data_IF_905221545373
#
_entry.id   IF_905221545373
#
_cell.length_a   1.000
_cell.length_b   1.000
_cell.length_c   1.000
_cell.angle_alpha   90.00
_cell.angle_beta   90.00
_cell.angle_gamma   90.00
#
_symmetry.space_group_name_H-M   'P 1'
#
loop_
_entity.id
_entity.type
_entity.pdbx_description
1 polymer ?
#
# COMPACT_ATOMS: atom_id res chain seq x y z
N UNK A 1 15.84 -5.04 -4.87
CA UNK A 1 16.50 -4.16 -4.59
C UNK A 1 18.12 -5.53 -4.36
N UNK A 2 19.34 -4.60 -4.49
CA UNK A 2 20.25 -5.89 -5.00
C UNK A 2 20.89 -6.32 -3.96
N UNK A 3 21.07 -7.61 -3.62
CA UNK A 3 21.09 -8.38 -2.12
C UNK A 3 22.72 -7.67 -1.92
N UNK A 4 23.46 -7.43 -2.33
CA UNK A 4 24.66 -6.79 -2.21
C UNK A 4 24.73 -5.15 -1.25
N UNK A 5 23.94 -4.59 -1.92
CA UNK A 5 23.60 -3.00 -0.85
C UNK A 5 22.75 -3.27 0.34
N UNK A 6 21.95 -4.66 0.00
CA UNK A 6 20.70 -5.02 1.21
C UNK A 6 22.14 -5.42 2.25
N UNK A 7 22.69 -6.15 1.91
CA UNK A 7 23.74 -6.82 3.43
C UNK A 7 24.85 -5.37 3.70
N UNK A 8 25.11 -4.79 2.89
CA UNK A 8 26.43 -3.67 3.31
C UNK A 8 25.56 -2.85 4.30
N UNK A 9 24.65 -2.58 3.83
CA UNK A 9 23.55 -1.85 5.11
C UNK A 9 22.66 -2.17 6.00
N UNK A 10 22.76 -3.07 6.47
CA UNK A 10 21.94 -4.05 7.30
C UNK A 10 21.04 -3.28 7.97
N UNK A 11 22.01 -2.38 8.87
CA UNK A 11 20.97 -1.32 9.60
C UNK A 11 20.34 -0.84 9.74
N UNK A 12 20.37 0.00 8.40
CA UNK A 12 19.21 0.53 7.63
C UNK A 12 17.91 0.11 7.36
N UNK A 13 18.48 -1.46 6.39
CA UNK A 13 17.41 -1.77 5.97
C UNK A 13 16.34 -2.73 7.23
N UNK A 14 16.90 -3.16 8.79
CA UNK A 14 16.06 -3.80 9.29
C UNK A 14 15.76 -2.56 9.75
N UNK A 15 15.49 -1.15 10.09
CA UNK A 15 14.63 -0.27 10.28
C UNK A 15 13.29 -0.12 9.09
N UNK A 16 13.82 -0.23 7.99
CA UNK A 16 12.86 0.32 7.16
C UNK A 16 11.86 -1.19 6.93
N UNK A 17 12.27 -2.08 7.12
CA UNK A 17 11.42 -3.91 6.81
C UNK A 17 10.52 -3.41 8.47
N UNK A 18 10.75 -3.07 9.10
CA UNK A 18 9.80 -2.93 10.27
C UNK A 18 8.76 -1.74 9.88
N UNK A 19 8.29 -0.97 8.25
CA UNK A 19 7.50 0.09 7.95
C UNK A 19 7.07 -0.89 6.60
N UNK A 20 8.08 -1.11 5.86
CA UNK A 20 7.67 -1.41 4.53
C UNK A 20 8.41 -3.10 4.18
N UNK A 21 7.27 -4.19 3.49
CA UNK A 21 8.09 -5.30 3.13
C UNK A 21 8.74 -5.36 1.67
N UNK A 22 10.11 -5.55 2.32
CA UNK A 22 11.57 -5.67 1.38
C UNK A 22 11.13 -6.69 0.42
N UNK A 23 11.37 -6.74 -0.82
CA UNK A 23 11.56 -7.46 -1.76
C UNK A 23 13.21 -7.52 -2.32
N UNK A 24 14.15 -8.53 -2.01
CA UNK A 24 15.34 -8.17 -2.08
C UNK A 24 15.92 -9.08 -3.32
N UNK A 25 17.04 -8.86 -4.43
CA UNK A 25 17.01 -9.89 -5.46
C UNK A 25 18.45 -9.84 -5.46
N UNK A 26 18.99 -11.40 -6.34
CA UNK A 26 20.47 -11.12 -6.63
C UNK A 26 20.77 -12.94 -6.62
N UNK A 27 22.00 -13.25 -5.79
CA UNK A 27 21.99 -14.72 -6.42
C UNK A 27 22.09 -15.72 -6.12
N UNK A 28 21.91 -16.79 -6.32
CA UNK A 28 20.81 -18.44 -5.26
C UNK A 28 21.57 -18.23 -4.18
N UNK A 29 22.83 -18.07 -3.70
CA UNK A 29 23.81 -17.93 -2.51
C UNK A 29 23.30 -16.98 -1.29
N UNK A 30 22.49 -16.17 -1.69
CA UNK A 30 22.15 -14.90 -0.73
C UNK A 30 20.52 -15.21 -0.44
N UNK A 31 20.16 -16.28 -1.06
CA UNK A 31 18.52 -16.79 -0.37
C UNK A 31 18.50 -16.52 1.06
N UNK A 32 19.00 -17.75 1.58
CA UNK A 32 18.89 -17.99 2.83
C UNK A 32 19.36 -16.68 3.78
N UNK A 33 20.56 -15.85 3.92
CA UNK A 33 21.17 -15.14 4.55
C UNK A 33 20.22 -13.92 4.44
N UNK A 34 19.54 -13.53 3.24
CA UNK A 34 18.95 -12.61 3.13
C UNK A 34 17.31 -12.54 3.87
N UNK A 35 16.97 -13.86 3.65
CA UNK A 35 15.72 -14.29 4.69
C UNK A 35 15.73 -14.34 5.93
N UNK A 36 17.14 -14.54 6.56
CA UNK A 36 17.22 -14.66 8.31
C UNK A 36 17.23 -13.42 8.28
N UNK A 37 17.94 -12.13 7.40
CA UNK A 37 17.74 -10.74 8.03
C UNK A 37 16.68 -9.86 7.89
N UNK A 38 15.48 -10.94 7.33
CA UNK A 38 13.93 -10.68 7.64
C UNK A 38 13.89 -10.08 6.18
N UNK A 39 14.00 -10.16 4.97
CA UNK A 39 13.57 -9.51 3.66
C UNK A 39 12.15 -10.58 3.43
N UNK A 40 11.30 -9.64 2.34
CA UNK A 40 9.65 -10.25 2.63
C UNK A 40 9.65 -11.31 1.42
N UNK A 41 10.98 -11.33 0.84
CA UNK A 41 10.71 -12.50 -0.07
C UNK A 41 12.11 -11.88 -0.97
N UNK A 42 12.49 -12.93 -2.10
CA UNK A 42 13.83 -13.09 -2.54
C UNK A 42 13.50 -13.43 -3.64
N UNK A 43 13.29 -12.50 -4.80
CA UNK A 43 14.18 -13.12 -6.33
C UNK A 43 15.49 -13.68 -6.35
N UNK A 44 15.67 -14.45 -6.92
CA UNK A 44 16.81 -15.33 -7.38
C UNK A 44 17.33 -14.53 -9.16
N UNK A 45 18.28 -14.61 -8.98
CA UNK A 45 19.17 -13.94 -10.41
C UNK A 45 19.44 -15.59 -11.44
N UNK A 46 18.85 -15.67 -12.76
CA UNK A 46 18.33 -14.31 -13.33
C UNK A 46 16.72 -14.41 -12.60
N UNK A 47 16.10 -13.64 -13.04
CA UNK A 47 14.72 -13.05 -13.18
C UNK A 47 14.55 -12.04 -14.27
N UNK A 48 12.79 -12.47 -14.13
CA UNK A 48 12.16 -11.79 -15.34
C UNK A 48 11.18 -10.70 -14.56
N UNK A 49 10.38 -9.83 -15.74
CA UNK A 49 9.64 -8.25 -14.92
C UNK A 49 8.33 -9.40 -14.84
N UNK A 50 7.64 -10.52 -15.32
CA UNK A 50 6.64 -11.17 -14.67
C UNK A 50 6.67 -11.61 -13.33
N UNK A 51 8.08 -12.33 -13.24
CA UNK A 51 8.28 -13.14 -11.94
C UNK A 51 7.94 -11.90 -11.01
N UNK A 52 9.07 -10.91 -10.95
CA UNK A 52 8.83 -9.50 -9.87
C UNK A 52 7.25 -9.10 -9.68
N UNK A 53 6.53 -8.95 -11.27
CA UNK A 53 5.14 -8.58 -10.89
C UNK A 53 4.14 -9.98 -10.11
N UNK A 54 4.50 -10.98 -10.45
CA UNK A 54 3.78 -11.61 -9.26
C UNK A 54 4.04 -12.00 -8.64
N UNK A 55 5.35 -11.60 -7.90
CA UNK A 55 5.71 -12.23 -6.75
C UNK A 55 5.30 -10.71 -5.70
N UNK A 56 5.78 -9.73 -6.13
CA UNK A 56 5.07 -8.22 -5.80
C UNK A 56 3.24 -8.24 -5.37
N UNK A 57 2.73 -8.64 -6.29
CA UNK A 57 1.53 -8.53 -6.18
C UNK A 57 0.52 -9.29 -5.84
N UNK A 58 1.31 -11.16 -5.34
CA UNK A 58 1.01 -11.81 -4.64
C UNK A 58 1.13 -11.27 -3.00
N UNK A 59 3.01 -10.26 -2.48
CA UNK A 59 2.55 -9.80 -1.11
C UNK A 59 1.45 -8.61 -1.03
N UNK A 60 1.58 -7.89 -1.83
CA UNK A 60 0.64 -6.88 -1.92
C UNK A 60 -0.93 -7.13 -1.70
N UNK A 61 -1.19 -8.50 -2.21
CA UNK A 61 -2.93 -8.97 -1.40
C UNK A 61 -3.21 -9.09 0.02
N UNK A 62 -2.09 -8.67 0.67
CA UNK A 62 -2.39 -8.67 2.33
C UNK A 62 -1.62 -7.98 2.61
N UNK A 63 -2.51 -6.94 2.69
CA UNK A 63 -1.69 -5.21 3.49
C UNK A 63 -2.38 -5.07 4.32
N UNK A 64 -1.82 -5.05 5.41
CA UNK A 64 -2.08 -4.60 7.25
C UNK A 64 -1.63 -2.82 7.07
N UNK A 65 -2.55 -2.36 7.74
CA UNK A 65 -2.10 -0.52 8.20
C UNK A 65 -3.23 -0.30 9.43
N UNK A 66 -2.33 0.90 9.57
CA UNK A 66 -3.33 1.64 10.88
C UNK A 66 -4.09 2.59 9.96
N UNK A 67 -5.40 3.01 10.33
CA UNK A 67 -5.91 4.00 9.97
C UNK A 67 -6.87 4.36 10.80
N UNK A 68 -6.60 6.19 11.22
CA UNK A 68 -7.21 6.38 12.82
C UNK A 68 -7.24 5.87 13.82
N UNK A 69 -6.14 5.13 14.09
CA UNK A 69 -5.27 4.55 15.20
C UNK A 69 -6.03 2.74 15.29
N UNK A 70 -6.28 2.62 14.30
CA UNK A 70 -7.28 1.38 13.80
C UNK A 70 -6.58 0.06 12.88
N UNK A 71 -6.07 -1.30 12.91
CA UNK A 71 -5.65 -2.02 12.02
C UNK A 71 -6.98 -2.60 10.78
N UNK A 72 -6.19 -2.46 9.87
CA UNK A 72 -7.28 -2.71 8.66
C UNK A 72 -6.49 -3.69 8.12
N UNK A 73 -6.79 -4.49 6.98
CA UNK A 73 -6.27 -5.32 6.29
C UNK A 73 -6.78 -5.47 5.22
N UNK A 74 -6.29 -5.36 4.13
CA UNK A 74 -6.35 -5.11 2.75
C UNK A 74 -5.98 -6.31 2.57
N UNK A 75 -6.81 -7.47 1.22
CA UNK A 75 -6.63 -8.55 0.79
C UNK A 75 -7.36 -8.29 -0.51
N UNK A 76 -6.70 -8.17 -1.55
CA UNK A 76 -6.90 -7.94 -2.68
C UNK A 76 -8.13 -6.62 -2.98
N UNK A 77 -9.32 -6.98 -2.93
CA UNK A 77 -10.66 -6.26 -3.38
C UNK A 77 -11.31 -5.87 -1.65
N UNK A 78 -11.05 -6.78 -0.67
CA UNK A 78 -11.20 -7.37 0.16
C UNK A 78 -10.58 -6.43 1.37
N UNK A 79 -11.81 -5.51 2.00
CA UNK A 79 -11.14 -4.32 3.10
C UNK A 79 -11.60 -5.54 4.32
N UNK A 80 -10.82 -5.67 5.50
CA UNK A 80 -11.54 -5.92 7.14
C UNK A 80 -10.87 -5.43 7.71
N UNK A 81 -11.77 -5.34 9.11
CA UNK A 81 -11.74 -4.55 10.02
C UNK A 81 -12.84 -5.29 11.57
N UNK A 82 -11.96 -5.80 12.52
CA UNK A 82 -12.49 -6.35 13.49
C UNK A 82 -13.52 -7.76 13.63
N UNK A 83 -13.04 -7.98 12.49
CA UNK A 83 -14.49 -9.38 12.22
C UNK A 83 -15.43 -9.13 10.94
N UNK A 84 -15.23 -7.88 10.52
CA UNK A 84 -16.03 -6.96 9.70
C UNK A 84 -15.25 -6.85 8.46
N UNK A 85 -16.15 -6.79 7.01
CA UNK A 85 -15.29 -7.00 5.80
C UNK A 85 -16.57 -6.42 4.84
N UNK A 86 -15.67 -5.75 3.79
CA UNK A 86 -16.81 -4.85 2.75
C UNK A 86 -15.91 -5.45 1.61
N UNK A 87 -15.91 -5.47 0.40
CA UNK A 87 -15.51 -5.25 -0.59
C UNK A 87 -15.09 -4.01 -1.32
N UNK A 88 -13.97 -3.62 -1.90
CA UNK A 88 -13.82 -2.35 -2.39
C UNK A 88 -14.45 -2.51 -4.06
N UNK A 89 -14.33 -1.66 -5.04
CA UNK A 89 -13.92 -1.34 -6.35
C UNK A 89 -12.29 -1.62 -6.81
N UNK A 90 -12.18 -1.95 -7.52
CA UNK A 90 -10.90 -2.51 -8.37
C UNK A 90 -10.06 -1.15 -7.91
N UNK A 91 -10.34 -0.02 -8.76
CA UNK A 91 -9.57 0.84 -8.60
C UNK A 91 -9.70 1.88 -7.02
N UNK A 92 -10.44 1.72 -6.16
CA UNK A 92 -10.62 2.00 -4.63
C UNK A 92 -9.68 1.10 -4.07
N UNK A 93 -9.47 -0.30 -4.10
CA UNK A 93 -8.60 -0.92 -3.32
C UNK A 93 -7.22 -0.44 -3.83
N UNK A 94 -6.77 -0.36 -4.96
CA UNK A 94 -5.75 -0.10 -6.01
C UNK A 94 -5.39 1.59 -5.12
N UNK A 95 -6.02 2.30 -5.38
CA UNK A 95 -5.89 3.39 -4.08
C UNK A 95 -5.50 3.90 -3.07
N UNK A 96 -6.44 2.60 -2.33
CA UNK A 96 -6.02 2.50 -0.77
C UNK A 96 -5.06 2.00 -0.62
N UNK A 97 -4.57 1.12 -1.55
CA UNK A 97 -2.96 0.27 -1.25
C UNK A 97 -1.70 1.10 -1.28
N UNK A 98 -1.87 2.34 -2.01
CA UNK A 98 -0.82 3.22 -2.52
C UNK A 98 -1.19 4.08 -1.06
N UNK A 99 -1.68 4.37 -0.39
CA UNK A 99 -2.26 5.49 0.38
C UNK A 99 -1.72 4.41 1.87
N UNK A 100 -1.86 3.52 1.68
CA UNK A 100 -1.30 2.76 3.30
C UNK A 100 -0.09 2.74 2.83
N UNK A 101 0.76 2.17 1.91
CA UNK A 101 1.92 2.31 1.80
C UNK A 101 2.82 3.32 1.54
N UNK A 102 2.22 4.19 1.50
CA UNK A 102 2.65 5.91 1.32
C UNK A 102 2.63 6.42 3.00
N UNK A 103 2.50 5.59 4.23
CA UNK A 103 2.12 5.45 5.48
C UNK A 103 2.23 7.03 5.92
N UNK A 104 1.46 7.48 5.56
CA UNK A 104 0.93 8.95 6.20
C UNK A 104 1.83 10.48 5.07
N UNK A 105 2.09 9.82 3.93
CA UNK A 105 3.03 10.73 3.22
C UNK A 105 1.77 11.09 2.38
N UNK A 106 1.49 12.12 1.47
CA UNK A 106 1.14 12.41 0.76
C UNK A 106 0.74 11.81 -0.54
N UNK A 107 -0.20 11.07 -1.13
CA UNK A 107 -0.17 10.52 -2.82
C UNK A 107 -0.48 11.36 -3.94
N UNK A 108 -0.10 12.02 -4.77
CA UNK A 108 -0.54 12.74 -5.59
C UNK A 108 -1.58 12.02 -6.35
N UNK A 109 -2.31 13.19 -6.50
CA UNK A 109 -4.12 13.37 -7.58
C UNK A 109 -3.92 12.42 -8.77
N UNK A 110 -2.67 12.95 -9.39
CA UNK A 110 -2.32 11.81 -10.67
C UNK A 110 -2.46 10.66 -10.42
N UNK A 111 -1.72 10.31 -9.33
CA UNK A 111 -1.01 9.21 -9.65
C UNK A 111 -2.35 8.26 -9.37
N UNK A 112 -2.88 8.79 -8.09
CA UNK A 112 -4.30 8.22 -7.81
C UNK A 112 -5.23 8.25 -8.69
N UNK A 113 -5.53 8.81 -9.76
CA UNK A 113 -6.32 8.87 -10.84
C UNK A 113 -5.72 7.84 -11.54
N UNK A 114 -4.52 7.44 -12.13
CA UNK A 114 -3.88 6.46 -12.62
C UNK A 114 -4.55 4.94 -12.29
N UNK A 115 -4.43 4.66 -10.77
CA UNK A 115 -4.62 4.01 -9.71
C UNK A 115 -6.25 3.47 -9.95
N UNK A 116 -7.00 4.80 -9.53
CA UNK A 116 -8.72 4.44 -10.02
C UNK A 116 -9.19 3.81 -11.34
N UNK A 117 -8.57 3.90 -12.58
CA UNK A 117 -8.51 3.84 -13.97
C UNK A 117 -8.70 4.93 -15.08
N UNK A 118 -8.62 6.27 -14.13
CA UNK A 118 -9.17 7.01 -15.07
C UNK A 118 -7.60 7.68 -15.85
N UNK A 119 -8.43 7.95 -17.34
CA UNK A 119 -7.46 8.15 -18.44
C UNK A 119 -7.06 9.51 -18.06
N UNK A 120 -5.67 9.42 -18.26
CA UNK A 120 -4.58 10.09 -18.40
C UNK A 120 -5.14 11.47 -19.05
N UNK A 121 -6.32 11.47 -20.20
CA UNK A 121 -6.34 12.34 -20.87
C UNK A 121 -7.84 12.95 -20.84
N UNK A 122 -8.20 13.04 -19.31
CA UNK A 122 -9.26 13.44 -18.83
C UNK A 122 -8.91 14.69 -17.94
N UNK A 123 -9.38 15.99 -18.63
CA UNK A 123 -9.28 17.39 -17.26
C UNK A 123 -10.19 17.21 -16.27
N UNK A 124 -11.06 16.08 -16.19
CA UNK A 124 -11.87 15.80 -15.18
C UNK A 124 -11.36 14.57 -14.15
N UNK A 125 -10.56 14.05 -14.50
CA UNK A 125 -9.65 13.33 -13.25
C UNK A 125 -9.88 13.73 -11.67
N UNK A 126 -9.06 14.77 -11.56
CA UNK A 126 -9.33 15.37 -10.10
C UNK A 126 -10.57 15.28 -9.29
N UNK A 127 -11.82 15.43 -10.67
CA UNK A 127 -12.61 15.56 -9.74
C UNK A 127 -13.53 13.67 -9.40
N UNK A 128 -12.86 12.92 -10.49
CA UNK A 128 -13.10 11.67 -10.27
C UNK A 128 -12.32 10.97 -9.13
N UNK A 129 -11.07 11.54 -8.47
CA UNK A 129 -10.60 11.24 -7.44
C UNK A 129 -11.27 11.52 -6.38
N UNK A 130 -11.83 12.90 -6.10
CA UNK A 130 -11.84 13.21 -5.45
C UNK A 130 -13.83 12.68 -4.51
N UNK A 131 -14.40 12.08 -5.47
CA UNK A 131 -15.83 11.15 -5.90
C UNK A 131 -15.13 9.56 -5.03
N UNK A 132 -14.49 8.98 -5.47
CA UNK A 132 -13.69 7.63 -5.02
C UNK A 132 -13.31 8.14 -3.84
N UNK A 133 -12.68 9.34 -3.33
CA UNK A 133 -12.00 9.01 -2.22
C UNK A 133 -13.17 9.52 -1.02
N UNK A 134 -14.16 9.97 -1.79
CA UNK A 134 -15.44 10.04 -0.49
C UNK A 134 -16.08 9.08 -0.62
N UNK A 135 -16.15 8.22 -1.51
CA UNK A 135 -16.74 6.70 -1.13
C UNK A 135 -15.66 5.92 -0.33
N UNK A 136 -14.55 5.90 -0.90
CA UNK A 136 -13.74 4.86 0.21
C UNK A 136 -13.53 5.50 1.85
N UNK A 137 -13.46 6.71 1.93
CA UNK A 137 -13.64 7.46 3.66
C UNK A 137 -15.21 6.77 3.74
N UNK A 138 -16.41 6.46 3.52
CA UNK A 138 -17.66 6.16 3.66
C UNK A 138 -17.58 4.30 3.92
N UNK A 139 -17.03 3.72 2.89
CA UNK A 139 -16.71 2.40 2.88
C UNK A 139 -15.92 1.81 4.17
N UNK A 140 -14.45 3.02 4.45
CA UNK A 140 -13.96 2.70 5.60
C UNK A 140 -15.02 2.77 7.05
N UNK A 141 -15.28 4.05 7.68
CA UNK A 141 -16.48 4.46 8.16
C UNK A 141 -17.42 3.33 8.37
N UNK A 142 -18.14 2.61 7.25
CA UNK A 142 -18.92 1.53 7.82
C UNK A 142 -18.62 0.32 7.91
N UNK A 143 -17.09 0.36 8.33
CA UNK A 143 -16.62 -0.98 9.21
C UNK A 143 -15.71 -0.78 10.43
N UNK A 144 -15.87 0.62 11.03
CA UNK A 144 -15.91 1.05 12.31
C UNK A 144 -16.45 1.16 13.19
N UNK A 145 -16.91 1.40 14.61
CA UNK A 145 -17.55 1.65 15.19
C UNK A 145 -17.80 2.51 15.31
N UNK A 146 -19.33 3.42 15.65
CA UNK A 146 -19.76 4.84 15.60
C UNK A 146 -18.78 5.98 16.50
N UNK A 147 -18.50 5.39 17.39
CA UNK A 147 -17.38 6.14 18.38
C UNK A 147 -16.04 6.82 17.57
N UNK A 148 -15.86 5.93 16.67
CA UNK A 148 -14.39 6.19 15.87
C UNK A 148 -15.06 7.06 14.54
N UNK A 149 -15.73 7.20 13.83
CA UNK A 149 -16.09 7.21 12.61
C UNK A 149 -16.28 8.73 11.78
N UNK A 150 -16.01 9.71 13.09
CA UNK A 150 -15.61 11.18 13.17
C UNK A 150 -13.98 11.31 13.10
N UNK A 151 -13.25 10.54 12.78
CA UNK A 151 -11.62 10.70 12.65
C UNK A 151 -11.83 10.71 10.91
N UNK A 152 -11.41 11.69 10.35
CA UNK A 152 -11.02 11.46 8.82
C UNK A 152 -9.95 10.70 8.64
N UNK A 153 -9.84 9.57 7.99
CA UNK A 153 -8.95 8.91 7.72
C UNK A 153 -8.30 8.91 6.77
N UNK A 154 -9.05 9.13 5.51
CA UNK A 154 -7.88 9.75 4.68
C UNK A 154 -8.24 11.16 4.64
N UNK A 155 -6.75 12.33 4.70
CA UNK A 155 -6.87 13.27 4.57
C UNK A 155 -6.41 14.23 2.96
N UNK A 156 -6.82 15.20 3.04
CA UNK A 156 -6.17 16.19 1.89
C UNK A 156 -5.11 16.85 2.54
N UNK A 157 -3.96 17.39 1.61
CA UNK A 157 -3.07 17.67 1.74
C UNK A 157 -2.78 18.94 0.59
N UNK A 158 -3.18 20.06 0.89
CA UNK A 158 -3.56 21.07 0.01
C UNK A 158 -1.97 21.71 -1.10
N UNK A 159 -2.43 21.38 -2.51
CA UNK A 159 -1.13 21.42 -3.42
C UNK A 159 -0.54 20.01 -3.45
N UNK A 160 -0.58 18.54 -2.69
CA UNK A 160 0.27 17.76 -2.66
C UNK A 160 -0.46 16.25 -2.71
N UNK A 161 -2.10 15.99 -2.68
CA UNK A 161 -2.84 15.06 -2.75
C UNK A 161 -3.32 14.78 -1.71
N UNK A 162 -3.68 13.42 -1.51
CA UNK A 162 -4.43 12.92 -0.39
C UNK A 162 -3.28 11.84 0.53
N UNK A 163 -3.74 11.51 1.59
CA UNK A 163 -2.96 10.86 2.55
C UNK A 163 -3.73 9.79 3.32
N UNK A 164 -3.16 8.37 4.42
CA UNK A 164 -3.27 7.95 4.79
C UNK A 164 -3.42 8.46 6.61
N UNK A 165 -4.66 8.73 7.79
CA UNK A 165 -4.16 9.03 8.41
C UNK A 165 -3.75 7.92 9.47
N UNK A 166 -2.99 7.98 10.16
CA UNK A 166 -2.32 6.67 10.65
C UNK A 166 -2.55 6.27 12.39
N UNK A 167 -3.02 7.60 12.70
CA UNK A 167 -3.24 7.78 13.97
C UNK A 167 -2.31 8.61 14.93
#
# INVERSE_FOLDING_TARGET
MGSELYFREEQRFRELQRAIPLLVTGPPDSVAPALAMGCADYLREPWGAEELLARFSRRAERLRFLCGGRELLLSGERLEAHGAGITLEPGEARMLRALALAAGSPVEREFLALLAGASPRCRDGSRAVDVRVSRLRRRIKSLLPNSLQKSAMIRSRYGKGYYLDCG
#
